data_IF_612499451234
#
_entry.id   IF_612499451234
#
_cell.length_a   1.000
_cell.length_b   1.000
_cell.length_c   1.000
_cell.angle_alpha   90.00
_cell.angle_beta   90.00
_cell.angle_gamma   90.00
#
_symmetry.space_group_name_H-M   'P 1'
#
loop_
_entity.id
_entity.type
_entity.pdbx_description
1 polymer ?
#
# COMPACT_ATOMS: atom_id res chain seq x y z
N UNK A 1 -11.70 -2.31 4.97
CA UNK A 1 -11.42 -2.88 3.72
C UNK A 1 -12.69 -3.37 2.64
N UNK A 2 -13.99 -3.30 3.50
CA UNK A 2 -15.30 -4.09 3.16
C UNK A 2 -15.78 -2.84 2.33
N UNK A 3 -15.71 -1.69 3.26
CA UNK A 3 -16.90 -0.14 3.13
C UNK A 3 -16.23 0.25 2.24
N UNK A 4 -14.77 0.32 1.54
CA UNK A 4 -14.22 1.23 0.63
C UNK A 4 -14.56 0.26 -0.64
N UNK A 5 -14.10 -0.93 -0.58
CA UNK A 5 -14.80 -1.83 -1.98
C UNK A 5 -15.90 -1.46 -2.07
N UNK A 6 -17.19 -1.62 -1.60
CA UNK A 6 -18.36 -1.61 -1.77
C UNK A 6 -18.63 0.20 -1.92
N UNK A 7 -17.94 1.71 -1.31
CA UNK A 7 -17.97 2.39 -1.73
C UNK A 7 -16.97 2.28 -3.39
N UNK A 8 -16.46 2.43 -4.29
CA UNK A 8 -15.82 2.01 -5.02
C UNK A 8 -16.81 0.98 -5.77
N UNK A 9 -17.42 0.18 -5.68
CA UNK A 9 -18.89 -0.53 -6.69
C UNK A 9 -19.57 0.29 -6.78
N UNK A 10 -19.83 1.23 -6.27
CA UNK A 10 -21.33 1.67 -6.00
C UNK A 10 -20.89 3.01 -6.52
N UNK A 11 -19.72 3.78 -6.80
CA UNK A 11 -19.11 4.65 -7.40
C UNK A 11 -19.29 4.34 -8.69
N UNK A 12 -18.53 3.04 -9.34
CA UNK A 12 -18.49 2.69 -10.63
C UNK A 12 -20.28 2.04 -11.25
N UNK A 13 -21.40 1.68 -10.27
CA UNK A 13 -22.24 1.41 -10.61
C UNK A 13 -23.33 2.94 -11.07
N UNK A 14 -22.73 3.96 -10.24
CA UNK A 14 -23.54 5.42 -10.46
C UNK A 14 -22.73 6.05 -12.14
N UNK A 15 -21.50 5.70 -12.12
CA UNK A 15 -20.73 6.19 -13.44
C UNK A 15 -21.45 5.58 -14.61
N UNK A 16 -21.15 4.12 -14.71
CA UNK A 16 -22.66 3.33 -15.29
C UNK A 16 -23.99 3.01 -15.54
N UNK A 17 -24.51 4.10 -14.62
CA UNK A 17 -26.13 3.76 -15.06
C UNK A 17 -26.39 5.41 -15.09
N UNK A 18 -25.31 5.76 -15.51
CA UNK A 18 -25.72 6.86 -16.66
C UNK A 18 -26.04 6.86 -18.16
N UNK A 19 -26.95 7.20 -18.79
CA UNK A 19 -27.27 6.99 -19.73
C UNK A 19 -26.66 7.47 -21.39
N UNK A 20 -25.39 7.86 -20.77
CA UNK A 20 -24.55 8.38 -22.11
C UNK A 20 -24.08 7.43 -22.73
N UNK A 21 -24.42 7.36 -24.12
CA UNK A 21 -23.25 6.43 -25.01
C UNK A 21 -22.36 6.33 -24.79
N UNK A 22 -21.47 7.16 -24.46
CA UNK A 22 -19.47 6.94 -24.01
C UNK A 22 -19.78 6.04 -23.19
N UNK A 23 -20.20 5.77 -21.88
CA UNK A 23 -20.54 5.11 -20.54
C UNK A 23 -21.26 3.38 -21.13
N UNK A 24 -22.02 3.38 -22.19
CA UNK A 24 -22.21 2.27 -22.86
C UNK A 24 -21.65 1.71 -23.82
N UNK A 25 -20.82 2.37 -24.85
CA UNK A 25 -19.09 2.26 -25.21
C UNK A 25 -17.93 1.83 -23.72
N UNK A 26 -17.69 2.56 -22.86
CA UNK A 26 -17.01 2.02 -22.45
C UNK A 26 -17.14 0.65 -21.18
N UNK A 27 -18.44 0.34 -21.17
CA UNK A 27 -18.61 -0.67 -20.54
C UNK A 27 -18.68 -2.19 -21.90
N UNK A 28 -18.74 -1.99 -22.57
CA UNK A 28 -18.52 -2.42 -24.13
C UNK A 28 -17.00 -2.62 -24.12
N UNK A 29 -16.39 -2.11 -24.19
CA UNK A 29 -14.79 -1.91 -24.19
C UNK A 29 -13.99 -2.46 -22.66
N UNK A 30 -14.40 -2.50 -22.15
CA UNK A 30 -13.79 -2.33 -20.44
C UNK A 30 -13.81 -3.53 -19.68
N UNK A 31 -15.43 -4.08 -20.17
CA UNK A 31 -15.53 -5.18 -19.35
C UNK A 31 -15.99 -4.67 -17.55
N UNK A 32 -16.25 -5.94 -16.92
CA UNK A 32 -16.51 -5.26 -15.28
C UNK A 32 -15.45 -4.98 -14.59
N UNK A 33 -14.82 -4.27 -14.23
CA UNK A 33 -13.85 -4.16 -13.51
C UNK A 33 -13.45 -4.70 -12.13
N UNK A 34 -14.84 -5.26 -11.37
CA UNK A 34 -15.23 -5.90 -9.96
C UNK A 34 -15.76 -7.75 -10.63
N UNK A 35 -15.09 -7.56 -11.80
CA UNK A 35 -15.39 -9.46 -11.93
C UNK A 35 -13.85 -9.85 -12.44
N UNK A 36 -13.40 -11.04 -12.39
CA UNK A 36 -12.47 -11.38 -12.57
C UNK A 36 -12.04 -11.52 -14.27
N UNK A 37 -10.86 -11.87 -14.37
CA UNK A 37 -9.53 -11.42 -13.46
C UNK A 37 -9.55 -10.12 -12.78
N UNK A 38 -9.83 -8.95 -13.78
CA UNK A 38 -9.59 -7.19 -13.19
C UNK A 38 -10.16 -7.30 -11.91
N UNK A 39 -10.49 -7.67 -11.01
CA UNK A 39 -11.27 -7.76 -9.50
C UNK A 39 -9.91 -7.72 -8.55
N UNK A 40 -8.63 -8.45 -9.22
CA UNK A 40 -7.79 -8.34 -7.96
C UNK A 40 -6.45 -7.07 -8.05
N UNK A 41 -6.92 -6.64 -9.41
CA UNK A 41 -6.33 -5.35 -9.47
C UNK A 41 -7.40 -4.18 -9.02
N UNK A 42 -8.36 -4.30 -9.19
CA UNK A 42 -9.39 -2.70 -8.77
C UNK A 42 -9.35 -3.29 -7.59
N UNK A 43 -9.61 -4.15 -7.07
CA UNK A 43 -9.64 -3.93 -5.41
C UNK A 43 -8.50 -3.99 -4.49
N UNK A 44 -7.09 -4.32 -5.25
CA UNK A 44 -5.95 -4.17 -4.63
C UNK A 44 -6.02 -2.82 -4.68
N UNK A 45 -5.95 -1.84 -5.80
CA UNK A 45 -6.01 -0.19 -5.97
C UNK A 45 -6.81 0.31 -5.11
N UNK A 46 -7.81 -0.12 -4.27
CA UNK A 46 -9.42 0.67 -3.61
C UNK A 46 -8.87 0.64 -2.39
N UNK A 47 -8.06 -0.90 -1.78
CA UNK A 47 -7.74 -1.05 -0.95
C UNK A 47 -6.04 -0.74 -0.60
N UNK A 48 -5.54 0.25 -1.06
CA UNK A 48 -3.98 0.44 -0.63
C UNK A 48 -4.07 2.05 -0.88
N UNK A 49 -5.40 2.48 -1.40
CA UNK A 49 -5.57 3.90 -0.60
C UNK A 49 -6.15 4.21 1.05
N UNK A 50 -5.87 2.94 1.39
CA UNK A 50 -6.57 3.05 3.24
C UNK A 50 -5.23 2.50 3.44
N UNK A 51 -4.16 2.01 3.17
CA UNK A 51 -3.00 1.23 3.80
C UNK A 51 -2.25 2.04 5.16
N UNK A 52 -2.50 3.40 4.74
CA UNK A 52 -2.85 4.01 6.24
C UNK A 52 -3.46 4.38 7.35
N UNK A 53 -4.70 3.23 7.52
CA UNK A 53 -5.08 2.72 8.13
C UNK A 53 -4.45 1.83 9.33
N UNK A 54 -3.60 0.76 8.66
CA UNK A 54 -2.53 -0.41 9.42
C UNK A 54 -1.48 0.80 9.73
N UNK A 55 -0.69 1.45 8.84
CA UNK A 55 0.32 2.17 9.48
C UNK A 55 0.15 3.08 10.51
N UNK A 56 -1.00 3.48 10.55
CA UNK A 56 -1.28 4.15 12.57
C UNK A 56 -1.25 2.82 13.76
N UNK A 57 -1.79 2.08 12.91
CA UNK A 57 -1.77 0.77 14.06
C UNK A 57 -0.31 0.40 14.22
N UNK A 58 0.59 0.22 13.64
CA UNK A 58 2.21 0.21 13.66
C UNK A 58 2.76 1.04 14.08
N UNK A 59 2.50 2.98 13.99
CA UNK A 59 2.69 4.00 14.56
C UNK A 59 2.28 3.72 15.94
N UNK A 60 1.68 3.18 16.41
CA UNK A 60 1.11 3.21 18.12
C UNK A 60 1.62 2.12 18.62
N UNK A 61 1.94 1.06 18.28
CA UNK A 61 2.98 -0.24 18.76
C UNK A 61 4.20 0.38 19.16
N UNK A 62 4.74 0.88 17.92
CA UNK A 62 6.21 1.24 18.51
C UNK A 62 6.64 2.78 19.69
N UNK A 63 5.16 3.40 19.48
CA UNK A 63 5.23 4.39 19.94
C UNK A 63 4.83 3.83 21.63
N UNK A 64 4.08 3.60 22.10
CA UNK A 64 3.64 2.31 23.19
C UNK A 64 4.56 2.13 23.84
N UNK A 65 5.80 0.87 22.86
CA UNK A 65 6.56 0.27 23.40
C UNK A 65 7.86 2.02 24.36
N UNK A 66 7.83 2.58 23.94
CA UNK A 66 8.15 3.72 24.55
C UNK A 66 7.83 4.16 25.76
N UNK A 67 6.38 4.27 25.56
CA UNK A 67 5.69 5.16 26.37
C UNK A 67 5.72 4.14 28.09
N UNK A 68 5.26 2.79 27.65
CA UNK A 68 5.52 1.90 28.94
C UNK A 68 7.14 1.30 28.91
N UNK A 69 7.82 1.74 28.71
CA UNK A 69 9.36 1.09 28.46
C UNK A 69 9.59 -0.24 28.03
N UNK A 70 8.35 -1.23 27.87
CA UNK A 70 8.41 -2.48 27.36
C UNK A 70 9.84 -2.39 26.70
N UNK A 71 10.35 -1.59 25.91
CA UNK A 71 11.76 -1.77 25.42
C UNK A 71 12.77 -2.16 26.48
N UNK A 72 12.51 -1.91 27.59
CA UNK A 72 13.37 -1.77 29.26
C UNK A 72 13.33 -3.42 28.93
N UNK A 73 12.02 -3.49 29.50
CA UNK A 73 11.90 -5.09 29.59
C UNK A 73 12.52 -6.38 28.85
N UNK A 74 11.83 -6.18 27.55
CA UNK A 74 12.48 -6.93 26.83
C UNK A 74 14.18 -7.18 26.66
N UNK A 75 14.84 -6.20 27.30
CA UNK A 75 16.09 -5.87 27.63
C UNK A 75 16.65 -6.51 29.03
N UNK A 76 15.78 -6.37 29.98
CA UNK A 76 15.51 -6.86 31.30
C UNK A 76 15.69 -8.52 31.22
N UNK A 77 14.71 -9.32 30.27
CA UNK A 77 14.25 -10.22 30.08
C UNK A 77 15.65 -11.24 29.27
N UNK A 78 16.83 -10.42 28.67
CA UNK A 78 17.53 -11.20 28.04
C UNK A 78 17.33 -10.89 26.99
N UNK A 79 16.82 -10.08 26.16
CA UNK A 79 16.82 -9.88 24.40
C UNK A 79 18.15 -9.10 24.29
N UNK A 80 18.73 -9.84 22.54
CA UNK A 80 19.59 -8.81 21.93
C UNK A 80 19.48 -7.56 21.53
N UNK A 81 19.92 -6.88 21.42
CA UNK A 81 19.08 -5.41 20.65
C UNK A 81 18.93 -5.68 19.08
N UNK A 82 19.59 -6.46 18.07
CA UNK A 82 18.93 -6.95 16.89
C UNK A 82 17.61 -7.93 17.01
N UNK A 83 17.44 -8.77 18.62
CA UNK A 83 16.29 -9.44 18.45
C UNK A 83 14.92 -8.80 18.75
N UNK A 84 15.31 -7.29 19.22
CA UNK A 84 14.19 -6.47 19.77
C UNK A 84 13.50 -5.86 18.01
N UNK A 85 14.95 -5.63 17.23
CA UNK A 85 14.16 -5.44 15.58
C UNK A 85 13.56 -5.53 14.81
N UNK A 86 14.18 -7.47 15.37
CA UNK A 86 13.74 -8.36 14.44
C UNK A 86 12.25 -8.72 15.04
N UNK A 87 11.86 -8.64 16.40
CA UNK A 87 10.61 -8.86 16.62
C UNK A 87 9.40 -8.13 16.25
N UNK A 88 9.68 -7.08 15.85
CA UNK A 88 9.12 -5.57 15.21
C UNK A 88 9.12 -5.43 13.62
N UNK A 89 10.41 -6.44 12.99
CA UNK A 89 10.05 -6.68 11.92
C UNK A 89 8.81 -7.84 11.42
N UNK A 90 8.92 -8.55 12.38
CA UNK A 90 7.60 -9.75 11.92
C UNK A 90 6.48 -9.30 12.56
N UNK A 91 6.34 -8.29 13.71
CA UNK A 91 4.92 -7.41 14.00
C UNK A 91 4.59 -6.90 12.51
N UNK A 92 5.15 -5.99 12.08
CA UNK A 92 4.62 -5.53 10.67
C UNK A 92 4.61 -6.73 9.57
N UNK A 93 5.55 -7.28 9.48
CA UNK A 93 4.93 -8.52 8.75
C UNK A 93 4.40 -9.47 8.44
N UNK A 94 3.45 -9.87 10.04
CA UNK A 94 2.24 -10.59 10.45
C UNK A 94 0.98 -9.51 10.22
N UNK A 95 1.00 -7.55 10.12
CA UNK A 95 0.36 -7.10 10.23
C UNK A 95 -0.19 -6.88 8.53
N UNK A 96 0.90 -6.71 7.82
CA UNK A 96 0.98 -6.87 5.97
C UNK A 96 0.33 -7.82 5.60
N UNK A 97 0.33 -9.36 6.30
CA UNK A 97 -0.08 -10.32 5.31
C UNK A 97 -1.54 -10.92 6.14
N UNK A 98 -2.16 -10.09 7.41
CA UNK A 98 -3.68 -10.02 7.56
C UNK A 98 -4.33 -9.14 6.51
N UNK A 99 -3.38 -7.66 6.06
CA UNK A 99 -4.24 -7.05 5.63
C UNK A 99 -4.51 -7.75 4.09
N UNK A 100 -3.66 -8.13 3.76
CA UNK A 100 -3.42 -9.01 2.60
C UNK A 100 -4.38 -10.04 2.36
N UNK A 101 -4.52 -10.49 3.50
CA UNK A 101 -5.42 -11.88 3.22
C UNK A 101 -7.14 -11.30 3.20
N UNK A 102 -7.27 -10.07 4.06
CA UNK A 102 -8.24 -9.27 4.18
C UNK A 102 -8.97 -8.83 2.38
N UNK A 103 -7.58 -8.31 1.84
CA UNK A 103 -7.98 -7.96 0.63
C UNK A 103 -8.22 -9.17 -0.71
N UNK A 104 -7.21 -10.44 -0.13
CA UNK A 104 -7.45 -11.60 -0.99
C UNK A 104 -8.90 -11.94 -0.69
N UNK A 105 -9.78 -11.97 0.42
CA UNK A 105 -11.06 -12.49 0.78
C UNK A 105 -12.25 -11.49 0.28
N UNK A 106 -11.85 -9.86 -0.03
CA UNK A 106 -12.33 -9.46 -0.74
C UNK A 106 -12.27 -9.11 -1.96
N UNK A 107 -11.53 -9.26 -2.48
CA UNK A 107 -11.35 -9.60 -4.13
C UNK A 107 -11.78 -11.30 -4.64
N UNK A 108 -12.10 -12.12 -3.39
CA UNK A 108 -12.62 -13.08 -4.05
C UNK A 108 -14.04 -12.89 -3.83
N UNK A 109 -14.54 -12.62 -3.10
CA UNK A 109 -15.80 -11.95 -2.88
C UNK A 109 -16.75 -11.40 -3.97
N UNK A 110 -15.61 -10.14 -4.40
CA UNK A 110 -16.22 -9.39 -5.70
C UNK A 110 -16.39 -10.03 -6.94
N UNK A 111 -15.22 -10.48 -6.95
CA UNK A 111 -14.76 -11.40 -7.67
C UNK A 111 -15.70 -12.35 -8.40
N UNK A 112 -16.51 -13.26 -7.79
CA UNK A 112 -17.22 -14.25 -7.55
C UNK A 112 -18.95 -13.66 -7.83
N UNK A 113 -19.03 -12.69 -6.87
CA UNK A 113 -20.46 -11.79 -7.46
C UNK A 113 -20.94 -11.51 -8.71
N UNK A 114 -20.05 -10.56 -8.84
CA UNK A 114 -19.67 -10.15 -10.24
C UNK A 114 -19.53 -11.07 -11.53
N UNK A 115 -19.00 -12.26 -11.02
CA UNK A 115 -19.10 -13.22 -12.55
C UNK A 115 -20.04 -13.70 -13.30
N UNK A 116 -20.50 -13.31 -14.94
CA UNK A 116 -21.51 -13.75 -15.16
C UNK A 116 -21.31 -15.08 -16.15
N UNK A 117 -20.20 -16.02 -15.91
CA UNK A 117 -20.09 -17.16 -16.26
C UNK A 117 -18.31 -17.91 -15.35
N UNK A 118 -19.16 -18.75 -14.58
CA UNK A 118 -18.33 -19.65 -13.57
C UNK A 118 -16.78 -19.71 -13.93
N UNK A 119 -16.45 -19.71 -15.55
CA UNK A 119 -15.16 -20.38 -15.69
C UNK A 119 -14.84 -19.23 -16.67
N UNK A 120 -14.01 -18.05 -16.34
CA UNK A 120 -13.41 -17.71 -16.90
C UNK A 120 -11.96 -17.07 -16.07
N UNK A 121 -10.87 -16.66 -16.66
CA UNK A 121 -9.45 -16.67 -16.37
C UNK A 121 -9.41 -15.94 -14.85
N UNK A 122 -10.00 -16.41 -13.65
CA UNK A 122 -10.15 -16.17 -12.43
C UNK A 122 -8.45 -15.63 -11.75
N UNK A 123 -7.25 -16.42 -12.30
CA UNK A 123 -6.32 -16.13 -11.62
C UNK A 123 -5.15 -15.14 -12.94
N UNK A 124 -5.82 -14.99 -13.56
CA UNK A 124 -4.97 -13.97 -14.61
C UNK A 124 -4.56 -12.78 -14.18
N UNK A 125 -4.99 -12.30 -13.24
CA UNK A 125 -4.32 -10.43 -12.58
C UNK A 125 -4.02 -11.27 -11.14
N UNK A 126 -3.63 -12.54 -10.55
CA UNK A 126 -3.23 -12.55 -9.34
C UNK A 126 -2.11 -12.33 -8.55
N UNK A 127 -1.36 -11.85 -9.41
CA UNK A 127 0.16 -11.43 -9.33
C UNK A 127 -0.29 -9.69 -7.95
N UNK A 128 -1.07 -8.89 -8.81
CA UNK A 128 -1.48 -7.99 -7.69
C UNK A 128 -1.89 -8.48 -5.99
N UNK A 129 -1.77 -9.65 -5.66
CA UNK A 129 -1.67 -10.17 -4.52
C UNK A 129 -0.52 -9.96 -3.98
N UNK A 130 0.85 -10.42 -4.77
CA UNK A 130 1.89 -9.95 -4.33
C UNK A 130 2.41 -8.74 -4.00
N UNK A 131 1.99 -7.59 -5.04
CA UNK A 131 2.29 -6.31 -4.97
C UNK A 131 1.56 -5.47 -4.46
N UNK A 132 0.50 -5.93 -3.82
CA UNK A 132 -0.31 -5.44 -2.41
C UNK A 132 0.26 -5.56 -1.53
N UNK A 133 0.84 -6.71 -1.09
CA UNK A 133 1.63 -7.78 0.07
C UNK A 133 3.05 -6.57 0.07
N UNK A 134 3.31 -6.36 -0.95
CA UNK A 134 4.70 -5.64 -0.92
C UNK A 134 4.43 -4.24 -0.83
N UNK A 135 3.18 -3.81 -1.26
CA UNK A 135 2.99 -1.88 -1.36
C UNK A 135 3.13 -1.67 0.45
N UNK A 136 2.07 -2.44 1.05
CA UNK A 136 1.63 -2.59 2.30
C UNK A 136 2.88 -2.53 3.23
N UNK A 137 3.85 -3.76 2.93
CA UNK A 137 4.47 -3.87 3.70
C UNK A 137 5.77 -2.87 3.39
N UNK A 138 5.68 -2.31 2.63
CA UNK A 138 6.63 -1.03 2.60
C UNK A 138 6.65 0.33 3.33
N UNK A 139 4.94 0.76 3.25
CA UNK A 139 4.19 1.90 3.60
C UNK A 139 4.21 1.79 4.96
N UNK A 140 4.61 0.01 5.51
CA UNK A 140 4.01 0.13 6.62
C UNK A 140 5.72 0.23 7.85
N UNK A 141 6.57 0.22 6.85
CA UNK A 141 7.66 -0.13 7.18
C UNK A 141 8.24 1.47 7.35
N UNK A 142 8.17 1.83 6.28
CA UNK A 142 8.34 3.63 6.52
C UNK A 142 7.41 4.47 8.06
N UNK A 143 6.30 3.95 7.73
CA UNK A 143 5.23 4.39 9.22
C UNK A 143 6.20 3.75 10.26
N UNK A 144 6.53 2.43 10.31
CA UNK A 144 7.46 2.10 11.22
C UNK A 144 8.60 2.70 11.76
N UNK A 145 9.56 3.31 10.86
CA UNK A 145 10.31 4.20 10.77
C UNK A 145 10.10 5.50 11.33
N UNK A 146 8.86 6.52 11.09
CA UNK A 146 8.63 7.31 12.03
C UNK A 146 8.74 7.25 13.13
N UNK A 147 7.69 6.14 13.61
CA UNK A 147 7.11 6.00 14.96
C UNK A 147 8.69 5.44 15.65
N UNK A 148 9.56 5.21 15.20
CA UNK A 148 11.03 4.80 16.23
C UNK A 148 11.82 5.78 15.67
N UNK A 149 11.69 6.46 15.03
CA UNK A 149 12.62 7.86 15.31
C UNK A 149 12.03 8.85 15.86
N UNK A 150 10.71 9.07 16.39
CA UNK A 150 9.64 9.97 16.67
C UNK A 150 9.52 9.59 18.12
N UNK A 151 9.44 8.71 18.42
CA UNK A 151 8.75 8.11 19.75
C UNK A 151 7.49 8.58 20.33
N UNK A 152 7.21 9.82 20.39
CA UNK A 152 6.01 10.28 20.26
C UNK A 152 4.63 9.85 19.12
N UNK A 153 3.57 9.32 19.90
CA UNK A 153 2.96 8.70 18.85
C UNK A 153 1.63 9.70 18.00
N UNK A 154 1.06 10.85 18.53
CA UNK A 154 0.72 11.89 17.71
C UNK A 154 1.56 12.12 16.99
N UNK A 155 2.85 13.39 17.22
CA UNK A 155 3.72 13.36 16.38
C UNK A 155 4.35 12.89 14.82
N UNK A 156 4.72 11.17 15.34
CA UNK A 156 4.47 10.16 14.44
C UNK A 156 3.55 10.11 13.35
N UNK A 157 2.63 10.17 14.03
CA UNK A 157 1.10 9.84 13.17
C UNK A 157 1.09 11.22 12.11
N UNK A 158 1.29 12.43 13.37
CA UNK A 158 0.86 13.41 11.82
C UNK A 158 1.98 13.92 10.74
N UNK A 159 2.87 13.63 11.01
CA UNK A 159 4.69 13.24 10.19
C UNK A 159 4.43 12.48 9.15
N UNK A 160 3.57 11.06 9.73
CA UNK A 160 3.53 10.37 8.25
C UNK A 160 2.28 10.57 7.46
N UNK A 161 0.84 10.92 8.50
CA UNK A 161 -0.12 11.27 7.48
C UNK A 161 0.23 12.92 6.56
N UNK A 162 0.69 13.58 6.83
CA UNK A 162 1.44 15.00 6.29
C UNK A 162 2.24 14.08 4.49
N UNK A 163 3.57 13.40 5.51
CA UNK A 163 4.21 12.64 4.20
C UNK A 163 3.26 12.08 3.27
N UNK A 164 2.43 11.16 3.58
CA UNK A 164 1.41 10.17 2.41
C UNK A 164 0.60 11.17 2.02
N UNK A 165 -0.14 12.10 2.35
CA UNK A 165 -1.45 12.53 1.85
C UNK A 165 -0.74 14.11 1.09
N UNK A 166 0.09 14.60 1.53
CA UNK A 166 0.39 16.35 1.47
C UNK A 166 2.08 16.11 0.76
N UNK A 167 2.29 15.73 1.66
CA UNK A 167 4.23 16.66 1.21
C UNK A 167 4.24 15.48 -0.38
N UNK A 168 4.36 14.32 -0.27
CA UNK A 168 4.85 14.09 -1.53
C UNK A 168 3.97 14.10 -2.26
N UNK A 169 2.76 14.06 -2.57
CA UNK A 169 1.79 14.46 -4.02
C UNK A 169 2.68 15.59 -4.25
N UNK A 170 2.70 16.46 -3.55
CA UNK A 170 3.40 17.98 -3.44
C UNK A 170 4.10 17.96 -4.73
N UNK A 171 5.30 17.29 -3.87
CA UNK A 171 6.56 17.01 -4.49
C UNK A 171 7.07 16.24 -5.52
N UNK A 172 6.01 15.20 -6.02
CA UNK A 172 5.94 14.24 -6.65
C UNK A 172 5.52 15.11 -8.43
N UNK A 173 3.95 15.99 -7.62
CA UNK A 173 3.55 17.18 -8.89
C UNK A 173 4.99 18.48 -9.49
N UNK A 174 5.46 18.99 -8.45
CA UNK A 174 6.65 19.66 -8.66
C UNK A 174 7.76 19.10 -9.35
N UNK A 175 8.16 17.83 -9.36
CA UNK A 175 9.45 17.40 -10.06
C UNK A 175 8.99 16.78 -11.19
N UNK A 176 7.75 16.53 -11.59
CA UNK A 176 7.22 15.99 -13.15
C UNK A 176 6.85 17.34 -13.89
N UNK A 177 6.90 18.80 -13.02
CA UNK A 177 6.44 19.75 -13.79
C UNK A 177 7.90 20.50 -13.74
N UNK A 178 9.35 19.98 -13.19
CA UNK A 178 10.64 20.75 -13.40
C UNK A 178 11.55 19.79 -14.63
N UNK A 179 11.49 18.10 -14.00
CA UNK A 179 12.85 17.32 -14.15
C UNK A 179 11.64 16.13 -14.90
N UNK A 180 10.75 16.18 -15.25
CA UNK A 180 9.77 15.31 -15.59
C UNK A 180 9.65 14.10 -14.59
N UNK A 181 9.33 12.92 -14.75
CA UNK A 181 8.71 11.83 -13.76
C UNK A 181 9.94 11.20 -12.91
N UNK A 182 10.70 12.41 -12.30
CA UNK A 182 11.80 11.72 -10.92
C UNK A 182 10.79 12.05 -9.37
N UNK A 183 9.52 11.95 -9.55
CA UNK A 183 8.72 11.50 -8.51
C UNK A 183 8.82 10.37 -8.01
N UNK A 184 8.24 9.56 -9.37
CA UNK A 184 8.80 7.89 -9.18
C UNK A 184 9.82 7.60 -8.04
N UNK A 185 11.10 8.37 -7.42
CA UNK A 185 11.80 7.93 -6.29
C UNK A 185 11.58 7.97 -5.12
N UNK A 186 10.64 8.92 -4.98
CA UNK A 186 10.05 9.55 -3.79
C UNK A 186 9.64 7.84 -2.84
N UNK A 187 9.61 8.07 -1.62
CA UNK A 187 9.03 6.68 -0.51
C UNK A 187 7.33 5.94 -0.93
N UNK A 188 6.71 6.33 -0.90
CA UNK A 188 5.17 6.24 -0.68
C UNK A 188 4.94 5.87 -2.53
N UNK A 189 5.24 7.13 -3.70
CA UNK A 189 5.03 6.66 -4.56
C UNK A 189 5.83 5.59 -5.22
N UNK A 190 7.25 5.08 -5.04
CA UNK A 190 8.03 3.93 -4.95
C UNK A 190 6.74 2.68 -5.19
N UNK A 191 5.77 2.40 -3.93
CA UNK A 191 5.44 1.34 -3.75
C UNK A 191 3.68 2.01 -4.40
N UNK A 192 3.43 3.17 -4.58
CA UNK A 192 2.02 3.15 -4.75
C UNK A 192 1.66 3.19 -6.59
N UNK A 193 2.93 3.15 -7.05
CA UNK A 193 3.25 2.64 -8.38
C UNK A 193 3.46 0.79 -8.89
N UNK A 194 3.18 0.47 -7.71
CA UNK A 194 3.22 -1.21 -7.94
C UNK A 194 1.71 -1.25 -8.52
N UNK A 195 1.04 -0.59 -7.76
CA UNK A 195 -1.01 -1.16 -8.04
C UNK A 195 -0.91 0.20 -9.10
N UNK A 196 -1.15 0.20 -10.37
CA UNK A 196 -1.08 1.40 -10.98
C UNK A 196 -2.77 1.65 -10.86
N UNK A 197 -3.53 3.18 -11.05
CA UNK A 197 -4.87 2.91 -11.06
C UNK A 197 -5.71 2.18 -12.07
N UNK A 198 -6.19 1.83 -12.13
CA UNK A 198 -7.22 0.85 -12.78
C UNK A 198 -8.31 1.60 -14.36
N UNK A 199 -8.02 1.09 -15.58
CA UNK A 199 -8.20 1.88 -16.64
C UNK A 199 -9.56 2.05 -16.66
N UNK A 200 -10.50 1.71 -15.92
CA UNK A 200 -11.99 2.37 -15.61
C UNK A 200 -11.94 3.51 -15.06
N UNK A 201 -11.31 3.94 -14.11
CA UNK A 201 -10.68 5.21 -13.40
C UNK A 201 -9.91 6.03 -13.85
N UNK A 202 -8.88 5.74 -14.99
CA UNK A 202 -8.31 6.13 -15.26
C UNK A 202 -8.28 7.32 -16.38
N UNK A 203 -9.98 7.01 -17.37
CA UNK A 203 -9.70 7.83 -18.36
C UNK A 203 -8.48 8.42 -18.95
N UNK A 204 -7.35 7.31 -19.16
CA UNK A 204 -6.07 7.98 -19.12
C UNK A 204 -5.47 7.45 -20.35
N UNK A 205 -4.48 8.21 -21.36
CA UNK A 205 -4.50 8.17 -22.47
C UNK A 205 -3.70 5.86 -22.59
N UNK A 206 -4.02 5.31 -23.00
CA UNK A 206 -3.75 4.32 -23.35
C UNK A 206 -2.47 3.59 -23.43
N UNK A 207 -1.25 4.59 -23.83
CA UNK A 207 -0.41 4.71 -23.91
C UNK A 207 0.71 4.71 -22.33
N UNK A 208 -0.39 5.73 -21.84
CA UNK A 208 0.42 6.19 -20.41
C UNK A 208 -0.12 4.68 -19.43
N UNK A 209 -0.81 3.95 -19.36
CA UNK A 209 -1.37 2.90 -18.64
C UNK A 209 -0.50 2.11 -19.35
N UNK A 210 0.11 1.41 -20.41
CA UNK A 210 0.97 0.88 -20.88
C UNK A 210 2.38 0.80 -19.88
N UNK A 211 2.69 2.01 -20.32
CA UNK A 211 4.07 2.61 -19.76
C UNK A 211 3.95 2.12 -18.11
N UNK A 212 2.67 2.48 -17.14
CA UNK A 212 3.03 2.20 -15.78
C UNK A 212 2.75 1.32 -15.52
N UNK A 213 2.30 -0.25 -16.48
CA UNK A 213 1.90 -1.57 -16.07
C UNK A 213 3.54 -2.23 -16.36
N UNK A 214 4.14 -1.48 -17.08
CA UNK A 214 5.66 -1.77 -17.94
C UNK A 214 6.46 -1.34 -16.45
N UNK A 215 6.54 -0.42 -16.05
CA UNK A 215 7.23 0.15 -15.47
C UNK A 215 7.65 -0.66 -13.88
N UNK A 216 6.09 -1.51 -13.56
CA UNK A 216 6.09 -2.27 -12.28
C UNK A 216 7.37 -3.34 -12.05
N UNK A 217 7.81 -3.92 -12.73
CA UNK A 217 9.43 -4.19 -12.09
C UNK A 217 10.33 -3.58 -11.60
N UNK A 218 10.23 -2.39 -11.83
CA UNK A 218 11.53 -1.81 -11.97
C UNK A 218 11.07 -0.46 -10.24
N UNK A 219 9.52 -1.15 -10.15
CA UNK A 219 9.05 -0.38 -8.97
C UNK A 219 9.10 -1.35 -7.97
N UNK A 220 8.98 -3.05 -8.47
CA UNK A 220 9.17 -3.81 -7.10
C UNK A 220 10.65 -3.61 -6.94
N UNK A 221 12.15 -3.51 -7.66
CA UNK A 221 13.25 -3.50 -7.23
C UNK A 221 13.88 -2.10 -6.16
N UNK A 222 12.71 -1.52 -6.39
CA UNK A 222 13.19 0.50 -5.90
C UNK A 222 12.33 -0.08 -4.25
N UNK A 223 11.07 -0.41 -4.67
CA UNK A 223 10.37 -0.51 -3.14
C UNK A 223 11.30 -1.78 -2.30
N UNK A 224 12.16 -2.76 -2.35
CA UNK A 224 12.74 -4.04 -1.89
C UNK A 224 13.81 -3.53 -1.65
N UNK A 225 14.71 -2.60 -2.53
CA UNK A 225 16.06 -1.81 -1.78
C UNK A 225 15.46 -0.87 -1.03
N UNK A 226 14.46 -0.03 -1.26
CA UNK A 226 14.00 1.14 -0.17
C UNK A 226 13.38 0.44 1.10
N UNK A 227 12.78 -0.76 1.14
CA UNK A 227 12.66 -1.19 2.51
C UNK A 227 13.79 -1.70 3.02
N UNK A 228 14.35 -2.68 2.68
CA UNK A 228 15.65 -3.08 3.30
C UNK A 228 16.66 -2.17 3.70
N UNK A 229 16.62 -0.99 2.91
CA UNK A 229 17.70 0.13 3.62
C UNK A 229 16.74 0.57 4.87
N UNK A 230 15.54 0.65 4.70
CA UNK A 230 14.62 1.24 6.40
C UNK A 230 15.07 0.44 6.97
N UNK A 231 15.35 -0.96 7.51
CA UNK A 231 15.31 -1.63 8.20
C UNK A 231 16.83 -2.18 8.76
N UNK A 232 17.96 -2.11 7.33
CA UNK A 232 18.72 -1.88 7.85
C UNK A 232 19.25 -0.35 8.66
N UNK A 233 19.06 0.71 8.13
CA UNK A 233 19.04 1.65 9.36
C UNK A 233 18.42 1.26 10.67
N UNK A 234 17.50 0.70 10.98
CA UNK A 234 16.54 0.60 11.85
C UNK A 234 17.33 -0.57 12.86
N UNK A 235 18.14 -1.23 12.35
CA UNK A 235 19.48 -2.28 13.12
C UNK A 235 20.15 -1.71 13.64
N UNK A 236 20.91 -0.98 12.78
CA UNK A 236 22.18 0.48 12.51
C UNK A 236 21.77 1.34 13.95
N UNK A 237 20.77 1.57 13.95
CA UNK A 237 20.65 2.96 14.93
C UNK A 237 19.87 2.27 16.16
N UNK A 238 19.90 0.85 16.27
CA UNK A 238 19.31 0.08 17.68
C UNK A 238 20.32 -0.02 18.15
N UNK A 239 21.58 -0.33 17.33
CA UNK A 239 22.97 -0.58 18.17
C UNK A 239 23.66 0.39 18.46
N UNK A 240 23.39 1.32 18.02
CA UNK A 240 24.10 2.63 18.77
C UNK A 240 23.29 3.79 19.72
N UNK A 241 21.79 3.49 19.76
CA UNK A 241 21.41 4.28 20.72
C UNK A 241 21.19 3.54 22.07
N UNK A 242 21.48 4.57 22.94
CA UNK A 242 21.44 4.27 24.29
C UNK A 242 20.27 4.23 24.98
N UNK A 243 20.35 2.95 25.79
CA UNK A 243 19.06 2.19 26.49
C UNK A 243 18.94 3.17 27.87
N UNK A 244 18.25 4.22 27.83
CA UNK A 244 18.01 4.95 29.04
C UNK A 244 16.77 4.42 29.56
#
# INVERSE_FOLDING_TARGET
>A
YPAINYGFYKIYEDIMGNPTEAAQMAKMFIGNPFSFPEAWHTVAFASSLFTFIPAVVVIMFISNEYTYRTHRQNIIDGWSRSQFVTSKLIDVLIITLIITVLYFIIALVTGINNQERLIKNTWGEAHYIALFALQTFSQLSIAFLFGFLIRKAFLALGIFLFQYMILENILAGYLYAKAGDQGRFLPIEMSDRLIPMPTFMARLNPERYKSLVASIPQHVVMTVILTTIIWAFCYWLNKRRDLK
#
